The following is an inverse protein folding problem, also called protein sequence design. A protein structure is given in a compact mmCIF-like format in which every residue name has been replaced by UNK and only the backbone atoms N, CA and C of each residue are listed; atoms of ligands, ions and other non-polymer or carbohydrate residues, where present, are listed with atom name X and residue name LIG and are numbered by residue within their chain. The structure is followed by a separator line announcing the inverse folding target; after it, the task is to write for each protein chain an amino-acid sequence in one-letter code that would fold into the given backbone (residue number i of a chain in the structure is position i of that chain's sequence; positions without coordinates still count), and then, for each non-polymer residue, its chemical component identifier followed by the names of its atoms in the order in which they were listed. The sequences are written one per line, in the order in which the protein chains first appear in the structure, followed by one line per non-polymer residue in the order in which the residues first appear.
data_IF_531335966650
#
_entry.id   IF_531335966650
#
_cell.length_a   1.000
_cell.length_b   1.000
_cell.length_c   1.000
_cell.angle_alpha   90.00
_cell.angle_beta   90.00
_cell.angle_gamma   90.00
#
_symmetry.space_group_name_H-M   'P 1'
#
loop_
_entity.id
_entity.type
_entity.pdbx_description
1 polymer ?
#
# COMPACT_ATOMS: atom_id res chain seq x y z
N UNK A 1 27.08 3.20 2.27
CA UNK A 1 26.04 2.66 3.11
C UNK A 1 26.35 1.15 2.85
N UNK A 2 26.72 0.47 4.45
CA UNK A 2 26.72 -0.85 4.17
C UNK A 2 25.32 -2.29 4.30
N UNK A 3 24.54 -1.32 4.50
CA UNK A 3 22.92 -1.99 3.84
C UNK A 3 22.22 -1.13 3.35
N UNK A 4 22.67 -0.54 1.89
CA UNK A 4 21.71 -0.06 1.24
C UNK A 4 20.89 -1.07 0.58
N UNK A 5 21.80 -1.99 -0.38
CA UNK A 5 20.76 -2.57 -0.99
C UNK A 5 19.93 -4.00 -0.85
N UNK A 6 20.30 -4.42 0.95
CA UNK A 6 19.99 -4.96 1.33
C UNK A 6 18.73 -4.53 1.54
N UNK A 7 18.61 -2.96 2.22
CA UNK A 7 16.82 -2.44 2.47
C UNK A 7 16.55 -1.73 1.17
N UNK A 8 17.05 -1.67 0.27
CA UNK A 8 16.37 -1.54 -1.08
C UNK A 8 15.94 -2.54 -2.22
N UNK A 9 16.19 -3.82 -2.04
CA UNK A 9 15.76 -5.01 -1.40
C UNK A 9 14.69 -5.33 -1.72
N UNK A 10 14.54 -5.11 -0.10
CA UNK A 10 13.41 -5.56 0.67
C UNK A 10 12.67 -4.61 -0.03
N UNK A 11 12.29 -3.18 0.09
CA UNK A 11 11.19 -2.61 -0.33
C UNK A 11 11.15 -2.66 -2.30
N UNK A 12 11.47 -3.48 -2.59
CA UNK A 12 11.43 -3.61 -4.37
C UNK A 12 10.68 -4.99 -4.30
N UNK A 13 10.75 -5.72 -3.19
CA UNK A 13 10.52 -7.14 -3.62
C UNK A 13 8.82 -7.04 -2.45
N UNK A 14 9.02 -6.36 -1.85
CA UNK A 14 7.54 -5.88 -1.02
C UNK A 14 6.82 -5.20 -1.85
N UNK A 15 6.97 -4.42 -2.80
CA UNK A 15 6.35 -3.75 -3.53
C UNK A 15 5.64 -4.17 -5.11
N UNK A 16 6.98 -5.14 -5.04
CA UNK A 16 6.89 -6.02 -6.40
C UNK A 16 5.36 -7.02 -5.73
N UNK A 17 5.23 -7.50 -4.91
CA UNK A 17 4.23 -8.38 -4.44
C UNK A 17 3.09 -7.28 -4.46
N UNK A 18 3.32 -6.32 -4.28
CA UNK A 18 1.96 -5.41 -3.96
C UNK A 18 1.48 -5.34 -5.42
N UNK A 19 2.40 -4.71 -6.25
CA UNK A 19 2.21 -4.41 -7.31
C UNK A 19 1.32 -6.31 -8.37
N UNK A 20 1.79 -7.30 -7.65
CA UNK A 20 1.64 -8.39 -8.00
C UNK A 20 -0.21 -8.32 -7.27
N UNK A 21 -0.10 -8.38 -6.01
CA UNK A 21 -1.24 -8.87 -5.66
C UNK A 21 -2.26 -7.09 -5.87
N UNK A 22 -2.44 -5.89 -6.09
CA UNK A 22 -3.67 -5.07 -6.23
C UNK A 22 -4.42 -5.02 -7.60
N UNK A 23 -3.49 -5.33 -8.65
CA UNK A 23 -4.01 -5.17 -9.87
C UNK A 23 -4.52 -6.21 -10.26
N UNK A 24 -4.19 -7.22 -9.99
CA UNK A 24 -4.49 -8.68 -10.52
C UNK A 24 -5.11 -9.82 -10.00
N UNK A 25 -5.33 -9.61 -8.39
CA UNK A 25 -5.92 -10.41 -7.78
C UNK A 25 -7.19 -10.31 -8.25
N UNK A 26 -7.86 -9.48 -8.07
CA UNK A 26 -9.24 -9.26 -8.15
C UNK A 26 -9.36 -9.95 -9.98
N UNK A 27 -8.59 -10.54 -11.13
CA UNK A 27 -8.98 -10.60 -12.03
C UNK A 27 -8.69 -11.98 -11.56
N UNK A 28 -7.77 -12.75 -10.89
CA UNK A 28 -7.66 -14.45 -10.59
C UNK A 28 -8.92 -14.65 -9.98
N UNK A 29 -9.44 -13.54 -8.95
CA UNK A 29 -10.71 -14.50 -8.35
C UNK A 29 -11.94 -14.06 -9.44
N UNK A 30 -12.18 -13.43 -9.96
CA UNK A 30 -13.14 -13.41 -11.18
C UNK A 30 -12.88 -14.64 -12.06
N UNK A 31 -11.65 -15.61 -12.35
CA UNK A 31 -11.03 -16.17 -13.46
C UNK A 31 -11.72 -17.53 -12.63
N UNK A 32 -11.82 -17.46 -11.41
CA UNK A 32 -12.08 -18.65 -10.33
C UNK A 32 -13.36 -19.03 -10.46
N UNK A 33 -14.77 -17.87 -10.60
CA UNK A 33 -15.74 -17.56 -10.87
C UNK A 33 -16.45 -16.74 -9.63
N UNK A 34 -15.74 -16.70 -8.59
CA UNK A 34 -16.36 -15.21 -7.65
C UNK A 34 -17.26 -14.21 -8.50
N UNK A 35 -18.32 -13.83 -7.88
CA UNK A 35 -19.08 -13.30 -8.32
C UNK A 35 -18.80 -11.93 -7.82
N UNK A 36 -19.18 -10.55 -8.22
CA UNK A 36 -18.78 -9.12 -7.80
C UNK A 36 -18.59 -9.13 -6.68
N UNK A 37 -19.62 -9.35 -5.61
CA UNK A 37 -19.88 -9.03 -4.35
C UNK A 37 -19.06 -9.66 -3.55
N UNK A 38 -18.52 -11.29 -3.95
CA UNK A 38 -17.70 -11.99 -3.70
C UNK A 38 -16.21 -11.26 -3.37
N UNK A 39 -15.74 -11.08 -4.82
CA UNK A 39 -14.40 -10.18 -5.31
C UNK A 39 -14.59 -8.81 -3.85
N UNK A 40 -15.67 -7.85 -3.93
CA UNK A 40 -15.19 -7.05 -3.52
C UNK A 40 -15.22 -7.32 -1.80
N UNK A 41 -15.87 -8.26 -0.92
CA UNK A 41 -15.76 -8.59 0.36
C UNK A 41 -14.49 -9.24 0.33
N UNK A 42 -13.71 -10.19 -0.30
CA UNK A 42 -12.51 -10.70 -0.49
C UNK A 42 -11.50 -9.77 0.00
N UNK A 43 -11.35 -8.69 -1.45
CA UNK A 43 -10.83 -7.64 -0.94
C UNK A 43 -10.27 -6.38 -0.08
N UNK A 44 -11.32 -6.36 0.83
CA UNK A 44 -11.47 -5.65 1.58
C UNK A 44 -10.82 -6.38 3.22
N UNK A 45 -10.81 -7.65 2.52
CA UNK A 45 -9.81 -8.56 3.87
C UNK A 45 -8.86 -7.68 4.19
N UNK A 46 -8.12 -7.96 3.34
CA UNK A 46 -6.41 -7.06 3.64
C UNK A 46 -6.51 -5.82 4.19
N UNK A 47 -7.36 -5.34 3.65
CA UNK A 47 -7.94 -3.30 4.22
C UNK A 47 -8.41 -3.34 5.26
N UNK A 48 -8.97 -4.22 5.92
CA UNK A 48 -9.00 -4.52 7.13
C UNK A 48 -8.19 -4.77 8.08
N UNK A 49 -7.53 -5.72 7.81
CA UNK A 49 -6.53 -6.06 8.72
C UNK A 49 -5.37 -5.23 9.13
N UNK A 50 -5.15 -3.88 8.11
CA UNK A 50 -4.46 -2.93 8.14
C UNK A 50 -4.75 -1.93 9.14
N UNK A 51 -6.20 -1.93 9.84
CA UNK A 51 -6.65 -1.30 10.91
C UNK A 51 -6.28 -1.98 12.37
N UNK A 52 -5.77 -3.21 12.96
CA UNK A 52 -5.19 -3.84 13.54
C UNK A 52 -3.93 -4.20 13.63
N UNK A 53 -3.47 -5.06 12.74
CA UNK A 53 -2.28 -5.82 12.78
C UNK A 53 -1.33 -4.94 13.24
N UNK A 54 -1.51 -4.14 12.34
CA UNK A 54 0.08 -2.57 12.71
C UNK A 54 0.31 -2.66 13.78
N UNK A 55 -0.65 -2.37 14.74
CA UNK A 55 -0.54 -1.45 15.82
C UNK A 55 -0.42 -2.59 16.92
N UNK A 56 -1.29 -4.08 16.86
CA UNK A 56 -0.74 -5.12 17.67
C UNK A 56 0.99 -5.91 17.13
N UNK A 57 1.08 -5.70 16.53
CA UNK A 57 2.70 -5.68 15.84
C UNK A 57 3.59 -4.78 16.01
N UNK A 58 3.61 -3.79 16.21
CA UNK A 58 3.75 -2.60 16.50
C UNK A 58 4.27 -2.66 18.29
N UNK A 59 3.02 -2.59 19.06
CA UNK A 59 3.19 -2.64 20.43
C UNK A 59 3.94 -4.30 21.09
N UNK A 60 3.86 -4.98 20.20
CA UNK A 60 5.04 -6.38 20.27
C UNK A 60 5.97 -5.97 20.30
N UNK A 61 6.29 -5.20 19.18
CA UNK A 61 8.06 -5.12 18.50
C UNK A 61 8.33 -3.84 19.74
N UNK A 62 7.79 -3.00 20.07
CA UNK A 62 8.42 -2.23 20.91
C UNK A 62 8.63 -2.70 22.34
N UNK A 63 7.65 -3.69 22.85
CA UNK A 63 7.58 -4.26 24.45
C UNK A 63 9.19 -5.58 24.24
N UNK A 64 9.42 -6.02 22.99
CA UNK A 64 9.87 -6.93 22.76
C UNK A 64 11.14 -6.02 23.11
N UNK A 65 11.49 -5.41 21.73
CA UNK A 65 12.47 -4.72 21.29
C UNK A 65 12.97 -5.63 20.33
N UNK A 66 12.66 -6.92 19.77
CA UNK A 66 12.88 -7.77 18.83
C UNK A 66 12.18 -7.76 17.79
N UNK A 67 12.41 -6.56 17.26
CA UNK A 67 12.07 -5.83 15.80
C UNK A 67 12.28 -7.03 14.48
N UNK A 68 13.61 -7.26 14.39
CA UNK A 68 13.82 -7.65 13.58
C UNK A 68 13.09 -9.48 13.66
N UNK A 69 13.32 -9.66 15.01
CA UNK A 69 12.58 -11.08 14.50
C UNK A 69 10.96 -11.42 14.47
N UNK A 70 10.61 -10.09 14.40
CA UNK A 70 8.83 -10.11 14.09
C UNK A 70 9.10 -9.30 12.97
N UNK A 71 9.78 -9.07 12.37
CA UNK A 71 9.62 -8.31 10.69
C UNK A 71 9.93 -10.24 10.08
N UNK A 72 10.77 -11.12 10.35
CA UNK A 72 11.41 -12.34 10.07
C UNK A 72 10.26 -13.19 10.27
N UNK A 73 9.25 -13.31 11.27
CA UNK A 73 8.47 -14.06 12.14
C UNK A 73 7.40 -13.98 11.01
N UNK A 74 7.22 -12.19 10.61
CA UNK A 74 5.74 -11.74 10.08
C UNK A 74 5.66 -12.72 8.50
N UNK A 75 6.95 -12.40 7.94
CA UNK A 75 6.89 -12.78 6.22
C UNK A 75 7.09 -14.84 6.34
N UNK A 76 7.85 -14.88 7.30
CA UNK A 76 7.88 -16.41 7.53
C UNK A 76 6.72 -17.23 7.55
N UNK A 77 5.41 -16.51 8.59
CA UNK A 77 4.58 -16.95 8.87
C UNK A 77 3.39 -16.25 7.53
N UNK A 78 3.13 -15.31 6.81
CA UNK A 78 2.92 -15.00 5.63
C UNK A 78 2.65 -15.89 4.34
N UNK A 79 4.15 -16.51 4.38
CA UNK A 79 4.84 -17.14 3.19
C UNK A 79 4.03 -18.90 3.71
N UNK A 80 4.09 -19.30 4.74
CA UNK A 80 3.52 -20.78 5.43
C UNK A 80 1.70 -20.60 5.43
N UNK A 81 1.43 -19.42 5.63
CA UNK A 81 -0.25 -19.34 5.42
C UNK A 81 -0.96 -18.63 4.25
N UNK A 82 0.15 -18.75 3.28
CA UNK A 82 -0.53 -18.40 1.86
C UNK A 82 -0.53 -19.56 1.27
N UNK A 83 0.63 -20.61 1.60
CA UNK A 83 0.41 -22.20 0.28
C UNK A 83 -1.08 -22.55 0.47
N UNK A 84 -1.29 -22.73 1.47
CA UNK A 84 -3.25 -23.35 1.36
C UNK A 84 -3.82 -22.53 -0.42
N UNK A 85 -3.57 -21.32 -1.15
CA UNK A 85 -3.87 -20.51 -1.96
C UNK A 85 -4.23 -21.80 -3.12
N UNK A 86 -3.61 -22.82 -3.33
CA UNK A 86 -3.25 -23.83 -4.32
C UNK A 86 -4.55 -24.72 -4.44
N UNK A 87 -5.06 -24.74 -3.69
CA UNK A 87 -6.42 -26.04 -3.21
C UNK A 87 -7.65 -25.18 -2.40
N UNK A 88 -7.77 -24.02 -1.95
CA UNK A 88 -8.71 -22.74 -1.90
C UNK A 88 -9.56 -22.59 -3.16
N UNK A 89 -10.94 -22.75 -3.27
CA UNK A 89 -11.23 -22.70 -4.35
C UNK A 89 -13.51 -21.71 -3.88
N UNK A 90 -13.24 -22.26 -2.42
CA UNK A 90 -14.86 -21.29 -1.81
C UNK A 90 -14.47 -20.00 -1.36
N UNK A 91 -15.52 -19.26 -0.84
CA UNK A 91 -15.62 -17.54 -0.42
C UNK A 91 -14.64 -18.09 0.86
N UNK A 92 -15.29 -18.73 1.89
CA UNK A 92 -14.66 -18.75 3.33
C UNK A 92 -13.20 -19.39 3.18
N UNK A 93 -12.69 -20.31 2.17
CA UNK A 93 -11.62 -20.75 2.45
C UNK A 93 -10.48 -19.88 2.03
N UNK A 94 -11.08 -19.61 0.78
CA UNK A 94 -10.92 -18.01 0.47
C UNK A 94 -10.48 -16.78 1.47
N UNK A 95 -11.52 -16.47 2.54
CA UNK A 95 -11.28 -15.28 2.82
C UNK A 95 -10.64 -15.85 4.51
N UNK A 96 -10.77 -16.95 4.52
CA UNK A 96 -9.90 -17.48 5.95
C UNK A 96 -8.46 -17.77 5.24
N UNK A 97 -7.73 -17.31 4.10
CA UNK A 97 -6.46 -17.30 3.24
C UNK A 97 -6.20 -16.12 3.63
N UNK A 98 -6.99 -15.30 3.08
CA UNK A 98 -6.51 -13.31 3.06
C UNK A 98 -6.50 -13.02 4.49
N UNK A 99 -7.33 -13.72 5.76
CA UNK A 99 -7.04 -12.98 6.86
C UNK A 99 -5.97 -13.51 7.26
N UNK A 100 -5.78 -14.55 7.08
CA UNK A 100 -4.43 -15.03 7.88
C UNK A 100 -3.06 -14.51 7.23
N UNK A 101 -3.08 -14.57 6.15
CA UNK A 101 -1.89 -14.53 5.24
C UNK A 101 -1.95 -12.56 5.43
N UNK A 102 -2.83 -11.83 5.50
CA UNK A 102 -2.50 -10.16 5.46
C UNK A 102 -2.29 -9.99 6.68
N UNK A 103 -2.97 -11.07 7.72
CA UNK A 103 -2.37 -10.38 9.31
C UNK A 103 -1.30 -10.47 9.49
N UNK A 104 -0.35 -11.31 8.84
CA UNK A 104 0.97 -11.33 9.23
C UNK A 104 1.67 -10.18 8.46
N UNK A 105 1.52 -10.46 7.10
CA UNK A 105 2.07 -9.63 5.96
C UNK A 105 2.00 -7.98 6.18
N UNK A 106 0.92 -7.62 7.12
CA UNK A 106 0.46 -6.27 7.10
C UNK A 106 1.58 -5.86 8.92
N UNK A 107 1.93 -6.44 9.64
CA UNK A 107 2.85 -6.51 10.64
C UNK A 107 4.32 -5.86 9.85
N UNK A 108 4.56 -6.58 8.50
CA UNK A 108 5.68 -6.24 8.63
C UNK A 108 6.37 -4.95 8.11
N UNK A 109 6.02 -3.96 7.24
CA UNK A 109 6.22 -2.62 6.61
C UNK A 109 6.53 -1.41 7.50
N UNK A 110 5.60 -1.44 8.17
CA UNK A 110 5.38 -0.75 9.28
C UNK A 110 6.79 -0.61 9.92
N UNK A 111 7.08 -1.99 10.76
CA UNK A 111 8.33 -2.21 11.56
C UNK A 111 9.41 -2.66 10.58
N UNK A 112 9.50 -2.41 9.39
CA UNK A 112 10.46 -2.59 8.40
C UNK A 112 11.35 -0.78 8.04
N UNK A 113 10.13 0.17 8.14
CA UNK A 113 10.04 1.11 8.01
C UNK A 113 10.84 1.85 9.03
N UNK A 114 10.53 1.62 10.26
CA UNK A 114 11.77 2.10 12.24
C UNK A 114 12.75 1.45 11.78
N UNK A 115 12.83 -0.17 11.11
CA UNK A 115 14.19 -0.76 10.79
C UNK A 115 15.26 -0.16 10.06
N UNK A 116 14.52 0.51 8.64
CA UNK A 116 15.13 1.21 7.58
C UNK A 116 15.41 2.72 8.54
N UNK A 117 14.67 3.57 8.84
CA UNK A 117 15.10 4.68 9.80
C UNK A 117 16.26 4.52 10.95
N UNK A 118 15.98 3.23 11.52
CA UNK A 118 17.08 3.03 12.62
C UNK A 118 18.62 2.71 12.09
N UNK A 119 18.44 2.36 10.73
CA UNK A 119 20.05 1.77 10.66
C UNK A 119 20.45 2.68 9.59
N UNK A 120 19.58 3.92 9.09
CA UNK A 120 20.11 5.01 7.71
C UNK A 120 20.99 5.79 9.49
N UNK A 121 19.94 5.67 10.23
CA UNK A 121 20.76 6.72 11.60
C UNK A 121 20.89 8.17 11.11
N UNK A 122 21.92 8.95 11.00
CA UNK A 122 22.42 10.00 10.81
C UNK A 122 21.93 10.80 8.90
N UNK A 123 21.80 9.06 8.68
CA UNK A 123 21.64 9.49 7.42
C UNK A 123 20.44 9.29 6.75
N UNK A 124 18.95 9.61 7.80
CA UNK A 124 17.72 9.72 7.47
C UNK A 124 17.15 10.28 5.94
N UNK A 125 17.44 11.15 5.63
CA UNK A 125 17.72 12.34 4.93
C UNK A 125 17.90 11.04 3.48
N UNK A 126 18.33 10.02 3.53
CA UNK A 126 18.48 9.39 2.28
C UNK A 126 17.36 8.41 2.42
N UNK A 127 16.68 8.43 2.89
CA UNK A 127 15.08 7.25 3.17
C UNK A 127 14.36 7.08 1.94
N UNK A 128 14.67 8.18 1.52
CA UNK A 128 13.66 8.73 0.22
C UNK A 128 14.33 7.58 -0.82
N UNK A 129 15.51 7.68 -1.03
CA UNK A 129 16.30 7.21 -2.34
C UNK A 129 15.80 5.08 -2.07
N UNK A 130 16.45 4.59 -0.52
CA UNK A 130 16.02 3.71 -0.54
C UNK A 130 14.39 2.75 -0.43
N UNK A 131 13.75 3.89 -0.31
CA UNK A 131 11.67 4.17 -0.53
C UNK A 131 11.30 3.83 -2.10
N UNK A 132 11.80 4.59 -2.58
CA UNK A 132 11.93 4.51 -4.49
C UNK A 132 12.13 3.12 -4.78
N UNK A 133 12.81 2.49 -4.42
CA UNK A 133 13.11 1.14 -5.00
C UNK A 133 11.63 0.39 -4.67
N UNK A 134 10.90 0.56 -3.49
CA UNK A 134 9.64 0.23 -3.50
C UNK A 134 8.40 0.10 -5.02
N UNK A 135 8.63 1.75 -5.56
CA UNK A 135 8.24 2.14 -6.54
C UNK A 135 8.79 1.46 -7.95
N UNK A 136 10.23 1.72 -7.49
CA UNK A 136 10.14 0.55 -8.91
C UNK A 136 9.82 -0.89 -9.11
N UNK A 137 9.77 -1.35 -8.20
CA UNK A 137 9.69 -2.79 -7.99
C UNK A 137 8.26 -3.19 -7.61
N UNK A 138 7.28 -2.40 -7.93
CA UNK A 138 5.68 -2.07 -7.98
C UNK A 138 5.47 -2.39 -9.72
N UNK A 139 6.62 -0.96 -9.97
CA UNK A 139 6.15 -0.88 -11.75
C UNK A 139 6.71 -1.98 -12.32
N UNK A 140 7.87 -2.33 -12.21
CA UNK A 140 8.27 -4.01 -12.62
C UNK A 140 7.83 -4.70 -12.45
N UNK A 141 7.07 -5.32 -11.71
CA UNK A 141 6.08 -6.31 -11.05
C UNK A 141 4.66 -6.39 -11.71
N UNK A 142 4.50 -5.06 -11.89
CA UNK A 142 2.93 -4.75 -12.74
C UNK A 142 2.74 -4.85 -14.72
N UNK A 143 4.24 -4.49 -14.70
CA UNK A 143 4.68 -4.64 -16.49
C UNK A 143 4.51 -5.91 -16.76
N UNK A 144 5.85 -6.71 -15.80
CA UNK A 144 6.63 -8.10 -16.17
C UNK A 144 5.50 -8.72 -16.19
N UNK A 145 4.88 -8.47 -15.00
CA UNK A 145 3.51 -9.31 -14.60
C UNK A 145 2.10 -9.25 -15.99
N UNK A 146 1.84 -8.05 -16.05
CA UNK A 146 0.91 -8.01 -16.50
C UNK A 146 0.78 -8.74 -18.26
N UNK A 147 2.47 -8.92 -18.79
CA UNK A 147 2.70 -9.40 -20.08
C UNK A 147 2.87 -11.15 -20.12
N UNK A 148 3.19 -11.75 -18.41
CA UNK A 148 3.24 -12.76 -18.54
C UNK A 148 1.20 -13.12 -18.51
N UNK A 149 0.33 -12.78 -17.81
CA UNK A 149 -0.73 -13.04 -17.54
C UNK A 149 -1.26 -12.96 -19.12
N UNK A 150 -1.14 -12.36 -20.11
CA UNK A 150 -1.50 -12.09 -21.11
C UNK A 150 -1.38 -13.78 -21.81
N UNK A 151 0.03 -14.14 -21.57
CA UNK A 151 0.34 -15.70 -22.38
C UNK A 151 -0.31 -16.70 -21.77
N UNK A 152 -0.34 -16.42 -20.52
CA UNK A 152 -0.57 -17.65 -19.88
C UNK A 152 -1.69 -17.95 -18.46
N UNK A 153 -2.27 -16.81 -19.06
CA UNK A 153 -3.41 -16.84 -17.98
C UNK A 153 -3.17 -16.19 -16.39
N UNK A 154 -4.14 -15.83 -15.60
CA UNK A 154 -3.81 -15.62 -14.17
C UNK A 154 -3.79 -16.58 -13.16
N UNK A 155 -3.73 -17.92 -13.64
CA UNK A 155 -3.13 -19.25 -12.84
C UNK A 155 -1.95 -18.87 -12.56
N UNK A 156 -1.12 -18.11 -12.92
CA UNK A 156 0.16 -18.29 -12.35
C UNK A 156 0.70 -17.57 -10.73
N UNK A 157 -0.64 -16.47 -10.79
CA UNK A 157 -0.55 -15.41 -10.05
C UNK A 157 -0.21 -16.11 -8.49
N UNK A 158 -0.64 -17.03 -7.58
CA UNK A 158 -0.44 -18.13 -6.56
C UNK A 158 0.93 -18.16 -6.60
N UNK A 159 1.12 -18.92 -7.85
CA UNK A 159 3.26 -19.10 -8.34
C UNK A 159 4.08 -18.10 -7.38
N UNK A 160 3.74 -17.05 -8.37
CA UNK A 160 4.83 -15.73 -8.32
C UNK A 160 3.89 -14.79 -6.90
N UNK A 161 2.77 -14.77 -6.44
CA UNK A 161 2.95 -14.38 -4.83
C UNK A 161 3.63 -15.42 -4.05
N UNK A 162 3.77 -16.59 -4.16
CA UNK A 162 4.10 -17.28 -3.31
C UNK A 162 5.41 -17.51 -3.36
N UNK A 163 6.19 -17.64 -4.45
CA UNK A 163 7.85 -16.85 -4.76
C UNK A 163 8.34 -15.51 -4.19
N UNK A 164 7.44 -14.73 -4.65
CA UNK A 164 7.65 -13.54 -3.91
C UNK A 164 7.82 -13.26 -2.59
N UNK A 165 6.84 -14.10 -1.81
CA UNK A 165 6.68 -13.97 0.34
C UNK A 165 8.14 -15.20 0.52
N UNK A 166 8.62 -16.13 -0.10
CA UNK A 166 9.94 -16.90 0.20
C UNK A 166 10.95 -16.13 -0.07
N UNK A 167 10.99 -15.27 -1.65
CA UNK A 167 12.08 -13.93 -1.77
C UNK A 167 12.27 -13.26 -0.73
N UNK A 168 10.76 -12.61 -0.05
CA UNK A 168 10.87 -11.06 0.79
C UNK A 168 11.21 -12.05 2.30
N UNK A 169 11.06 -13.38 2.52
CA UNK A 169 11.89 -14.00 3.47
C UNK A 169 12.88 -14.00 3.75
N UNK A 170 13.73 -14.96 2.49
CA UNK A 170 14.79 -14.54 2.32
C UNK A 170 15.52 -13.61 2.58
N UNK A 171 15.47 -12.44 1.81
CA UNK A 171 15.52 -11.09 2.49
C UNK A 171 15.75 -10.73 3.89
N UNK A 172 15.02 -11.08 4.35
CA UNK A 172 14.97 -10.23 6.13
C UNK A 172 16.17 -10.67 6.74
N UNK A 173 16.77 -12.19 6.41
CA UNK A 173 18.08 -12.92 6.71
C UNK A 173 19.04 -12.32 6.37
N UNK A 174 18.75 -11.58 5.96
CA UNK A 174 20.33 -10.20 5.60
C UNK A 174 20.27 -9.13 5.94
N UNK A 175 19.44 -8.94 6.75
CA UNK A 175 18.62 -7.17 7.51
C UNK A 175 19.71 -7.24 8.81
N UNK A 176 20.38 -6.21 8.56
CA UNK A 176 20.73 -5.80 10.00
C UNK A 176 20.08 -5.91 11.01
N UNK A 177 20.47 -6.05 12.27
CA UNK A 177 19.96 -6.45 13.78
C UNK A 177 20.42 -4.69 13.84
N UNK A 178 19.11 -4.13 13.84
CA UNK A 178 19.02 -2.60 14.98
C UNK A 178 18.56 -2.81 15.97
N UNK A 179 19.59 -1.84 17.08
CA UNK A 179 19.27 -1.76 17.98
C UNK A 179 18.61 -0.86 18.44
N UNK A 180 16.89 -1.02 18.62
CA UNK A 180 16.18 -0.77 18.92
C UNK A 180 16.31 0.30 20.42
N UNK A 181 16.12 1.40 20.66
CA UNK A 181 16.01 1.85 21.96
C UNK A 181 14.29 1.83 22.27
N UNK A 182 14.33 1.08 23.64
CA UNK A 182 12.86 0.09 24.13
C UNK A 182 12.17 2.06 24.23
N UNK A 183 11.31 2.20 23.46
CA UNK A 183 10.41 2.96 23.40
C UNK A 183 9.84 3.20 24.98
N UNK A 184 10.39 4.74 25.55
CA UNK A 184 9.81 5.00 26.84
C UNK A 184 7.92 5.29 26.45
N UNK A 185 7.16 4.71 27.65
CA UNK A 185 5.90 4.66 27.72
C UNK A 185 5.63 6.26 27.56
N UNK A 186 5.61 6.91 26.33
CA UNK A 186 4.67 8.33 26.67
C UNK A 186 4.05 8.86 27.61
N UNK A 187 4.21 10.02 28.03
CA UNK A 187 3.62 10.46 29.22
C UNK A 187 1.85 10.64 28.91
N UNK A 188 1.14 10.73 29.87
CA UNK A 188 -0.56 10.91 29.94
C UNK A 188 -0.63 11.88 28.41
N UNK A 189 -1.11 11.58 27.67
CA UNK A 189 -1.59 12.50 26.66
C UNK A 189 -3.12 12.60 27.42
N UNK A 190 -3.93 13.78 26.24
CA UNK A 190 -4.96 14.29 26.40
C UNK A 190 -5.93 13.23 25.83
N UNK A 191 -7.40 12.82 26.85
CA UNK A 191 -7.94 11.32 26.38
C UNK A 191 -8.16 11.50 24.63
N UNK A 192 -7.79 9.87 23.73
CA UNK A 192 -8.28 10.18 22.69
C UNK A 192 -9.35 10.63 22.13
N UNK A 193 -10.47 10.32 22.93
CA UNK A 193 -11.95 10.71 22.50
C UNK A 193 -11.86 11.97 22.87
N UNK A 194 -11.72 13.20 23.44
CA UNK A 194 -11.42 14.81 23.73
C UNK A 194 -10.85 15.06 22.22
N UNK A 195 -9.90 14.59 22.17
CA UNK A 195 -9.21 14.42 20.53
C UNK A 195 -10.17 14.99 19.51
N UNK A 196 -10.75 13.17 19.16
CA UNK A 196 -11.44 13.12 18.02
C UNK A 196 -12.92 13.93 18.30
N UNK A 197 -13.18 14.30 19.25
CA UNK A 197 -14.23 15.18 19.43
C UNK A 197 -13.99 16.94 19.17
N UNK A 198 -12.60 17.13 18.26
CA UNK A 198 -12.51 18.27 17.92
C UNK A 198 -12.71 18.14 16.74
N UNK A 199 -13.98 19.56 16.19
CA UNK A 199 -14.22 19.84 14.97
C UNK A 199 -13.30 19.47 13.62
N UNK A 200 -12.16 20.05 13.74
CA UNK A 200 -11.15 20.01 12.80
C UNK A 200 -10.70 18.80 12.66
N UNK A 201 -10.52 18.04 13.87
CA UNK A 201 -10.51 16.42 13.63
C UNK A 201 -11.65 15.72 13.24
N UNK A 202 -12.92 15.59 13.33
CA UNK A 202 -13.85 15.12 13.01
C UNK A 202 -13.77 15.33 11.34
N UNK A 203 -13.69 16.61 11.05
CA UNK A 203 -13.93 16.98 9.68
C UNK A 203 -12.56 16.36 8.46
N UNK A 204 -11.45 16.57 9.47
CA UNK A 204 -10.30 15.84 8.94
C UNK A 204 -10.52 14.06 8.30
N UNK A 205 -11.20 13.68 9.49
CA UNK A 205 -10.94 11.80 9.66
C UNK A 205 -12.46 11.66 8.41
N UNK A 206 -13.35 12.39 8.95
CA UNK A 206 -14.31 12.15 7.33
C UNK A 206 -14.11 12.76 6.10
N UNK A 207 -13.27 13.56 5.79
CA UNK A 207 -12.46 13.61 4.74
C UNK A 207 -11.60 12.38 4.07
N UNK A 208 -10.53 12.15 5.34
CA UNK A 208 -9.74 10.72 5.04
C UNK A 208 -10.73 9.70 4.66
N UNK A 209 -11.82 9.50 5.36
CA UNK A 209 -12.46 8.47 5.18
C UNK A 209 -13.41 8.04 4.00
N UNK A 210 -13.64 9.19 3.13
CA UNK A 210 -14.07 9.60 2.11
C UNK A 210 -13.50 9.59 1.28
N UNK A 211 -12.26 10.10 1.17
CA UNK A 211 -11.12 9.31 0.28
C UNK A 211 -10.66 8.21 -0.49
N UNK A 212 -10.56 7.52 0.99
CA UNK A 212 -10.39 6.03 0.99
C UNK A 212 -11.48 4.85 0.53
N UNK A 213 -12.51 5.69 1.02
CA UNK A 213 -13.90 5.05 0.53
C UNK A 213 -13.93 4.57 -1.07
N UNK A 214 -13.85 6.24 -1.56
CA UNK A 214 -13.79 6.41 -3.23
C UNK A 214 -12.65 5.21 -3.66
N UNK A 215 -11.78 5.39 -3.04
CA UNK A 215 -10.48 4.48 -3.82
C UNK A 215 -10.60 3.00 -4.14
N UNK A 216 -11.81 2.40 -3.06
CA UNK A 216 -11.92 1.07 -2.80
C UNK A 216 -12.04 0.57 -4.00
N UNK A 217 -13.16 1.04 -4.98
CA UNK A 217 -14.03 0.29 -6.10
C UNK A 217 -12.85 0.52 -7.37
N UNK A 218 -11.92 1.32 -6.91
CA UNK A 218 -10.53 1.56 -7.85
C UNK A 218 -9.67 0.27 -7.78
N UNK A 219 -9.20 -0.12 -6.53
CA UNK A 219 -8.07 -0.91 -6.00
C UNK A 219 -9.04 -2.43 -6.34
N UNK A 220 -10.22 -2.30 -6.44
CA UNK A 220 -10.86 -3.82 -6.58
C UNK A 220 -10.62 -4.24 -7.95
N UNK A 221 -11.57 -3.22 -8.73
CA UNK A 221 -12.63 -3.63 -10.07
C UNK A 221 -11.79 -2.98 -10.82
N UNK A 222 -11.09 -1.78 -10.79
CA UNK A 222 -10.08 -0.87 -11.69
C UNK A 222 -9.63 -2.27 -13.13
N UNK A 223 -9.22 -3.21 -12.78
CA UNK A 223 -8.27 -4.12 -13.73
C UNK A 223 -9.52 -5.11 -14.45
N UNK A 224 -10.85 -5.24 -13.58
CA UNK A 224 -11.65 -5.96 -14.31
C UNK A 224 -12.66 -5.13 -15.51
N UNK A 225 -12.95 -3.84 -14.87
CA UNK A 225 -12.97 -2.72 -15.84
C UNK A 225 -12.35 -2.80 -16.75
N UNK A 226 -10.74 -2.61 -17.12
CA UNK A 226 -10.38 -2.20 -17.79
C UNK A 226 -10.02 -3.75 -18.96
N UNK A 227 -10.17 -4.89 -18.49
CA UNK A 227 -10.69 -6.04 -19.24
C UNK A 227 -12.03 -6.02 -19.84
N UNK A 228 -12.87 -5.91 -18.95
CA UNK A 228 -14.03 -5.82 -19.51
C UNK A 228 -14.91 -5.14 -21.07
N UNK A 229 -13.15 -3.68 -21.20
CA UNK A 229 -13.34 -2.86 -22.07
C UNK A 229 -11.95 -3.39 -23.23
N UNK A 230 -11.79 -4.39 -23.01
CA UNK A 230 -11.11 -5.15 -24.26
C UNK A 230 -9.62 -4.92 -24.24
N UNK A 231 -9.11 -4.49 -22.90
CA UNK A 231 -7.68 -3.76 -22.56
C UNK A 231 -6.81 -5.70 -21.89
N UNK A 232 -5.42 -5.74 -22.53
CA UNK A 232 -4.63 -6.08 -21.65
C UNK A 232 -4.29 -6.11 -20.80
N UNK A 233 -3.70 -7.19 -19.81
CA UNK A 233 -3.23 -6.95 -18.81
C UNK A 233 -2.15 -6.49 -18.77
N UNK A 234 -1.35 -6.12 -19.92
CA UNK A 234 -0.39 -5.65 -19.81
C UNK A 234 -0.55 -3.92 -19.94
N UNK A 235 -1.68 -3.63 -20.94
CA UNK A 235 -1.89 -2.37 -20.41
C UNK A 235 -2.79 -1.75 -19.30
N UNK A 236 -3.33 -2.78 -18.90
CA UNK A 236 -3.54 -2.76 -16.90
C UNK A 236 -2.60 -2.37 -16.62
N UNK A 237 -1.58 -3.08 -16.71
CA UNK A 237 -0.21 -2.77 -15.68
C UNK A 237 0.34 -1.62 -16.08
N UNK A 238 0.72 -1.26 -17.39
CA UNK A 238 1.14 0.45 -17.95
C UNK A 238 0.25 0.83 -17.38
N UNK A 239 -0.96 1.13 -17.12
CA UNK A 239 -1.84 2.33 -16.70
C UNK A 239 -1.86 2.79 -15.12
N UNK A 240 -1.51 1.36 -14.27
CA UNK A 240 -1.35 1.08 -12.66
C UNK A 240 0.26 1.94 -12.55
N UNK A 241 1.51 1.53 -13.27
CA UNK A 241 2.62 2.44 -13.65
C UNK A 241 2.24 3.73 -13.77
N UNK A 242 1.43 3.93 -14.77
CA UNK A 242 1.42 5.64 -14.94
C UNK A 242 1.21 6.31 -13.69
N UNK A 243 0.47 5.81 -12.80
CA UNK A 243 -0.22 6.45 -11.65
C UNK A 243 0.66 6.63 -10.90
N UNK A 244 1.57 5.37 -10.31
CA UNK A 244 2.80 5.44 -9.64
C UNK A 244 3.89 6.12 -9.86
N UNK A 245 3.96 6.71 -11.45
CA UNK A 245 5.29 7.63 -12.12
C UNK A 245 5.01 9.42 -11.32
N UNK A 246 3.52 8.89 -11.41
CA UNK A 246 2.98 10.82 -11.46
C UNK A 246 3.16 10.65 -10.15
N UNK A 247 2.69 9.62 -9.08
CA UNK A 247 2.81 9.89 -7.72
C UNK A 247 4.53 10.30 -7.00
N UNK A 248 5.06 9.44 -7.67
CA UNK A 248 6.85 10.14 -7.82
C UNK A 248 7.37 11.11 -7.84
N UNK A 249 6.75 11.65 -9.05
CA UNK A 249 6.85 12.96 -10.03
C UNK A 249 6.51 13.97 -8.87
N UNK A 250 5.05 13.94 -8.56
CA UNK A 250 4.45 15.02 -7.28
C UNK A 250 5.14 15.27 -6.09
N UNK A 251 5.83 13.82 -5.76
CA UNK A 251 6.17 14.04 -4.44
C UNK A 251 7.84 14.89 -4.69
N UNK A 252 8.20 15.11 -5.30
CA UNK A 252 9.22 15.38 -5.53
C UNK A 252 9.28 17.20 -5.52
N UNK A 253 8.15 17.56 -6.03
CA UNK A 253 7.56 18.81 -6.05
C UNK A 253 6.66 19.23 -4.74
N UNK A 254 5.92 18.16 -4.04
CA UNK A 254 5.26 18.28 -2.97
C UNK A 254 5.44 19.71 -2.08
N UNK A 255 6.57 19.76 -1.58
CA UNK A 255 7.30 20.25 -0.15
C UNK A 255 7.40 21.83 -1.21
N UNK A 256 7.20 22.21 -2.26
CA UNK A 256 6.76 23.68 -2.83
C UNK A 256 5.78 23.60 -2.57
N UNK A 257 4.43 22.61 -3.00
CA UNK A 257 3.09 23.02 -2.89
C UNK A 257 2.38 23.11 -1.39
N UNK A 258 3.13 22.31 -0.30
CA UNK A 258 2.88 22.87 1.37
C UNK A 258 3.26 23.88 1.75
N UNK A 259 4.27 24.69 0.76
CA UNK A 259 5.01 25.99 1.07
C UNK A 259 3.91 26.98 0.82
N UNK A 260 3.67 26.59 -0.59
CA UNK A 260 2.79 27.93 -1.57
C UNK A 260 1.31 27.72 -1.07
N UNK A 261 0.57 26.63 -0.68
CA UNK A 261 -0.80 26.43 -0.37
C UNK A 261 -1.07 26.45 1.18
N UNK A 262 -2.02 26.77 1.80
CA UNK A 262 -2.77 26.01 2.84
C UNK A 262 -3.40 24.57 2.90
N UNK A 263 -3.01 23.86 3.62
CA UNK A 263 -3.37 22.79 3.78
C UNK A 263 -4.64 21.82 3.57
N UNK A 264 -5.77 22.79 3.92
CA UNK A 264 -7.06 22.74 3.65
C UNK A 264 -7.76 22.39 2.24
N UNK A 265 -6.79 23.66 1.88
CA UNK A 265 -7.02 23.58 0.21
C UNK A 265 -6.80 22.80 -0.74
N UNK A 266 -5.39 22.18 -0.23
CA UNK A 266 -4.92 20.82 -0.78
C UNK A 266 -5.85 19.76 -0.62
N UNK A 267 -6.41 19.70 0.86
CA UNK A 267 -7.18 18.79 1.22
C UNK A 267 -8.42 18.66 0.19
N UNK A 268 -9.20 19.90 -0.11
CA UNK A 268 -10.37 20.14 -0.58
C UNK A 268 -9.72 19.64 -2.41
N UNK A 269 -8.71 20.24 -2.76
CA UNK A 269 -9.02 20.26 -4.11
C UNK A 269 -8.12 18.67 -4.13
N UNK A 270 -7.68 18.22 -3.64
CA UNK A 270 -7.51 16.89 -3.79
C UNK A 270 -8.75 15.82 -4.10
N UNK A 271 -9.53 16.15 -3.13
CA UNK A 271 -10.98 15.33 -3.21
C UNK A 271 -12.01 15.98 -4.06
N UNK A 272 -11.47 16.67 -5.09
CA UNK A 272 -12.42 17.45 -5.90
C UNK A 272 -11.77 16.70 -7.23
N UNK A 273 -10.24 16.68 -7.44
CA UNK A 273 -9.69 15.74 -8.54
C UNK A 273 -10.11 14.36 -8.62
N UNK A 274 -10.02 13.90 -7.02
CA UNK A 274 -10.71 12.84 -7.27
C UNK A 274 -12.03 12.05 -7.63
N UNK A 275 -12.97 13.46 -7.34
CA UNK A 275 -14.19 12.99 -8.07
C UNK A 275 -14.09 13.25 -9.73
N UNK A 276 -13.46 14.19 -10.18
CA UNK A 276 -13.22 14.51 -11.68
C UNK A 276 -12.87 13.28 -12.29
N UNK A 277 -11.55 12.61 -11.37
CA UNK A 277 -10.81 11.23 -12.56
C UNK A 277 -11.78 10.31 -12.22
N UNK A 278 -12.47 10.15 -11.34
CA UNK A 278 -13.82 8.90 -11.13
C UNK A 278 -15.16 9.38 -12.27
N UNK A 279 -15.06 10.66 -12.77
CA UNK A 279 -16.27 10.87 -13.93
C UNK A 279 -15.06 10.69 -15.34
N UNK A 280 -14.18 11.07 -15.17
CA UNK A 280 -13.53 10.68 -16.67
C UNK A 280 -13.15 9.20 -16.18
N UNK A 281 -12.82 8.58 -15.49
CA UNK A 281 -12.70 6.83 -15.96
C UNK A 281 -14.41 6.25 -16.37
N UNK A 282 -15.37 6.32 -15.47
CA UNK A 282 -16.39 6.34 -15.32
C UNK A 282 -17.11 6.74 -17.17
N UNK A 283 -16.67 7.82 -17.80
CA UNK A 283 -17.05 8.10 -18.97
C UNK A 283 -16.16 7.95 -20.23
N UNK A 284 -14.51 7.10 -19.85
CA UNK A 284 -13.92 7.06 -20.78
C UNK A 284 -13.93 5.91 -21.86
N UNK A 285 -14.75 4.91 -21.38
CA UNK A 285 -15.06 3.73 -22.52
C UNK A 285 -13.63 3.11 -22.84
N UNK A 286 -13.70 2.84 -24.35
CA UNK A 286 -12.23 2.44 -25.20
C UNK A 286 -10.93 3.23 -25.17
N UNK A 287 -11.12 5.00 -24.55
CA UNK A 287 -10.42 5.98 -24.91
C UNK A 287 -9.11 5.41 -23.43
N UNK A 288 -7.75 4.99 -24.30
CA UNK A 288 -6.62 4.52 -23.36
C UNK A 288 -6.51 6.51 -23.10
N UNK A 289 -6.41 7.43 -23.76
CA UNK A 289 -5.98 8.36 -23.51
C UNK A 289 -6.52 9.48 -22.60
N UNK A 290 -7.74 8.90 -22.62
CA UNK A 290 -8.71 9.73 -21.47
C UNK A 290 -8.49 8.30 -19.85
N UNK A 291 -8.09 7.72 -19.83
CA UNK A 291 -7.96 6.48 -18.51
C UNK A 291 -6.77 6.58 -18.88
N UNK A 292 -5.61 7.34 -19.47
CA UNK A 292 -4.12 7.95 -19.06
C UNK A 292 -4.40 8.74 -18.05
N UNK A 293 -4.74 10.11 -18.84
CA UNK A 293 -5.14 11.38 -18.02
C UNK A 293 -5.25 11.06 -16.39
N UNK A 294 -6.58 9.88 -16.65
CA UNK A 294 -7.20 10.15 -15.18
C UNK A 294 -6.14 9.66 -14.27
N UNK A 295 -5.55 8.50 -14.58
CA UNK A 295 -4.19 8.02 -14.37
C UNK A 295 -2.95 8.65 -13.74
N UNK A 296 -2.75 9.87 -14.44
CA UNK A 296 -1.81 11.05 -14.14
C UNK A 296 -2.60 11.90 -13.11
N UNK A 297 -3.91 11.94 -12.97
CA UNK A 297 -4.82 13.07 -11.61
C UNK A 297 -4.70 11.79 -10.82
N UNK A 298 -4.22 10.67 -10.72
CA UNK A 298 -3.88 10.15 -9.23
C UNK A 298 -3.32 10.39 -8.46
N UNK A 299 -2.47 10.90 -8.60
CA UNK A 299 -0.63 11.96 -8.06
C UNK A 299 -1.62 13.08 -7.15
N UNK A 300 -2.28 13.88 -8.04
CA UNK A 300 -3.01 14.55 -7.78
C UNK A 300 -3.99 14.79 -6.92
N UNK A 301 -5.07 13.87 -7.05
CA UNK A 301 -5.82 13.28 -5.75
C UNK A 301 -5.18 12.56 -4.31
N UNK A 302 -4.47 11.17 -4.95
CA UNK A 302 -4.56 10.33 -3.61
C UNK A 302 -3.09 11.25 -3.02
N UNK A 303 -2.20 11.15 -4.12
CA UNK A 303 -0.89 11.11 -3.41
C UNK A 303 -0.69 12.64 -3.07
N UNK A 304 -1.34 14.07 -2.90
CA UNK A 304 -1.52 15.43 -2.64
C UNK A 304 -2.09 15.41 -1.17
N UNK A 305 -3.03 14.30 -1.42
CA UNK A 305 -4.25 14.51 0.02
C UNK A 305 -3.44 13.94 1.00
N UNK A 306 -2.30 12.35 0.39
CA UNK A 306 -1.78 11.84 1.18
C UNK A 306 -0.56 12.35 1.97
N UNK A 307 0.03 13.52 1.09
CA UNK A 307 1.17 13.97 1.90
C UNK A 307 0.70 15.72 2.43
N UNK A 308 -0.69 16.07 2.20
CA UNK A 308 -0.88 16.84 3.33
C UNK A 308 -1.74 17.07 4.00
N UNK A 309 -2.38 15.12 4.40
CA UNK A 309 -2.79 14.41 5.48
C UNK A 309 -1.52 14.27 6.71
N UNK A 310 -0.81 14.14 5.78
CA UNK A 310 0.69 14.02 7.01
C UNK A 310 1.17 15.21 7.58
N UNK A 311 1.27 16.25 6.87
CA UNK A 311 1.50 17.78 7.41
C UNK A 311 0.32 18.23 7.92
N UNK A 312 -0.86 18.12 8.12
CA UNK A 312 -1.73 18.41 8.65
C UNK A 312 -1.86 17.61 10.54
N UNK A 313 -0.97 15.87 10.41
CA UNK A 313 -1.30 15.79 12.02
C UNK A 313 -0.45 16.39 12.52
N UNK A 314 1.10 16.67 11.37
CA UNK A 314 2.27 16.97 12.21
C UNK A 314 1.89 18.47 12.80
N UNK A 315 1.21 18.93 11.96
CA UNK A 315 0.74 20.51 12.91
C UNK A 315 -0.40 20.37 13.87
N UNK A 316 -1.08 19.46 14.24
CA UNK A 316 -2.31 19.76 15.09
C UNK A 316 -1.56 19.15 16.27
N UNK A 317 -0.76 17.85 16.14
CA UNK A 317 0.09 17.36 16.87
C UNK A 317 1.35 16.90 17.79
N UNK A 318 1.96 17.60 16.92
CA UNK A 318 3.49 17.91 17.03
C UNK A 318 4.12 16.20 16.87
N UNK A 319 5.47 15.87 17.00
CA UNK A 319 5.94 14.76 16.67
C UNK A 319 5.65 13.74 17.91
N UNK A 320 5.30 14.58 19.10
CA UNK A 320 4.79 13.58 20.27
C UNK A 320 3.40 12.35 19.73
N UNK A 321 2.27 12.32 18.87
CA UNK A 321 1.44 12.50 18.53
C UNK A 321 1.45 11.81 17.09
N UNK A 322 2.33 11.84 16.00
CA UNK A 322 2.38 11.69 15.14
C UNK A 322 2.88 9.75 14.37
N UNK A 323 3.05 9.17 15.48
CA UNK A 323 3.42 7.68 15.25
C UNK A 323 2.41 6.63 15.54
#
# INVERSE_FOLDING_TARGET
MPYYWRLSGFYFFYFGLLGTLVPYWSLYLKDLGFSAAAIGALMAIPQLTKIGAPNLWGWLADRSGQRLRIIRAGNLLAAIVFLPVFWVDTFWSMAALLVSFSFFWNAVLAQFEVLTLQSLGRQSHRYSHVRLWGSVGFIVAVLVLGEVLDRVGTGVLPWVLSGLLWLLWLGTLTLPAGNAPRAQAGGQGASVWQILCRPAVSLFLVAAFLMQLSHGPYYTFYSIYLEALGFSKFIVGLLWSLGVVAEVGLFLIMHRLLARFHIPWLLVASLLLASLRWLMIGVAGDSLWLLALAQLLHAASFGSFHAASIAWVHRQFGEALAG
#
